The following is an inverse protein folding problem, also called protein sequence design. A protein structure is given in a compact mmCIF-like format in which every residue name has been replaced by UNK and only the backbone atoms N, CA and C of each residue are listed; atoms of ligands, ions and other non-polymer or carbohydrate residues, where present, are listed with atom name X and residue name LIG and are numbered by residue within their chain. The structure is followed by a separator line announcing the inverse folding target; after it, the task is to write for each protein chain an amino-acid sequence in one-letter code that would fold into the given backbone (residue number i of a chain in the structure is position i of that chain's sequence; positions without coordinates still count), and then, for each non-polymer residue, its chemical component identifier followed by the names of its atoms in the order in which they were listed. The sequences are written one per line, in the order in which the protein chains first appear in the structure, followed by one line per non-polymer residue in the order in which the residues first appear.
data_IF_151258387514
#
_entry.id   IF_151258387514
#
_cell.length_a   1.000
_cell.length_b   1.000
_cell.length_c   1.000
_cell.angle_alpha   90.00
_cell.angle_beta   90.00
_cell.angle_gamma   90.00
#
_symmetry.space_group_name_H-M   'P 1'
#
loop_
_entity.id
_entity.type
_entity.pdbx_description
1 polymer ?
#
# COMPACT_ATOMS: atom_id res chain seq x y z
N UNK A 1 15.44 -37.95 -15.38
CA UNK A 1 14.42 -36.66 -14.70
C UNK A 1 13.20 -36.93 -14.81
N UNK A 2 12.98 -36.62 -13.61
CA UNK A 2 11.37 -37.01 -13.56
C UNK A 2 10.37 -36.12 -13.66
N UNK A 3 9.17 -36.54 -14.02
CA UNK A 3 7.91 -35.96 -14.24
C UNK A 3 7.10 -35.48 -13.20
N UNK A 4 7.62 -35.26 -12.16
CA UNK A 4 6.74 -35.43 -10.80
C UNK A 4 7.53 -34.20 -9.99
N UNK A 5 8.34 -32.76 -10.50
CA UNK A 5 8.60 -32.04 -9.91
C UNK A 5 8.11 -30.98 -9.96
N UNK A 6 6.77 -29.97 -10.80
CA UNK A 6 5.85 -29.85 -10.79
C UNK A 6 4.72 -29.97 -9.50
N UNK A 7 4.17 -30.71 -9.01
CA UNK A 7 3.22 -30.81 -8.32
C UNK A 7 3.51 -30.29 -6.35
N UNK A 8 4.75 -29.31 -6.70
CA UNK A 8 4.81 -28.70 -5.32
C UNK A 8 5.59 -27.35 -5.27
N UNK A 9 4.71 -26.82 -6.26
CA UNK A 9 4.71 -25.18 -6.48
C UNK A 9 3.40 -24.50 -5.25
N UNK A 10 3.31 -25.33 -4.12
CA UNK A 10 2.50 -24.30 -3.19
C UNK A 10 3.40 -23.69 -2.52
N UNK A 11 2.82 -22.21 -2.71
CA UNK A 11 2.54 -21.40 -2.11
C UNK A 11 3.62 -20.78 -1.63
N UNK A 12 5.18 -20.68 -2.00
CA UNK A 12 6.12 -20.00 -1.59
C UNK A 12 5.98 -18.23 -1.88
N UNK A 13 6.30 -17.64 -1.12
CA UNK A 13 6.21 -16.21 -0.84
C UNK A 13 6.60 -15.86 -2.49
N UNK A 14 7.66 -15.79 -2.94
CA UNK A 14 8.14 -15.54 -4.57
C UNK A 14 6.77 -15.57 -5.71
N UNK A 15 6.27 -17.23 -5.39
CA UNK A 15 5.10 -17.06 -6.22
C UNK A 15 3.55 -16.26 -6.10
N UNK A 16 3.47 -16.01 -4.87
CA UNK A 16 2.42 -15.35 -4.24
C UNK A 16 2.69 -13.63 -4.95
N UNK A 17 4.01 -13.17 -4.94
CA UNK A 17 4.25 -11.84 -5.18
C UNK A 17 4.62 -12.04 -6.62
N UNK A 18 4.65 -12.86 -7.48
CA UNK A 18 5.00 -13.22 -9.09
C UNK A 18 3.12 -12.68 -9.53
N UNK A 19 2.14 -13.68 -8.65
CA UNK A 19 0.81 -13.31 -9.33
C UNK A 19 0.48 -12.34 -8.88
N UNK A 20 0.60 -11.89 -7.70
CA UNK A 20 0.05 -10.30 -7.40
C UNK A 20 -0.11 -9.30 -8.56
N UNK A 21 1.69 -9.10 -8.85
CA UNK A 21 2.10 -8.05 -9.72
C UNK A 21 1.69 -8.59 -11.17
N UNK A 22 1.56 -9.84 -11.80
CA UNK A 22 0.93 -10.23 -13.03
C UNK A 22 -0.56 -10.13 -13.21
N UNK A 23 -1.46 -9.74 -11.49
CA UNK A 23 -2.91 -9.56 -11.71
C UNK A 23 -3.12 -8.44 -12.15
N UNK A 24 -1.93 -7.46 -10.90
CA UNK A 24 -2.36 -5.69 -11.42
C UNK A 24 -2.09 -5.33 -12.76
N UNK A 25 -0.63 -5.70 -13.28
CA UNK A 25 -0.59 -5.91 -14.53
C UNK A 25 -1.59 -6.32 -15.90
N UNK A 26 -1.95 -7.17 -15.80
CA UNK A 26 -3.01 -8.04 -16.53
C UNK A 26 -4.12 -6.38 -16.15
N UNK A 27 -5.01 -6.15 -15.13
CA UNK A 27 -6.01 -5.46 -14.77
C UNK A 27 -5.47 -4.24 -15.97
N UNK A 28 -4.73 -3.24 -15.79
CA UNK A 28 -3.89 -2.30 -16.29
C UNK A 28 -4.01 -2.64 -17.82
N UNK A 29 -3.90 -4.23 -18.18
CA UNK A 29 -3.56 -3.74 -19.84
C UNK A 29 -5.47 -4.42 -20.24
N UNK A 30 -6.62 -4.44 -19.42
CA UNK A 30 -7.93 -4.59 -19.50
C UNK A 30 -8.32 -3.67 -20.68
N UNK A 31 -9.09 -3.61 -21.74
CA UNK A 31 -9.62 -2.89 -22.32
C UNK A 31 -11.29 -3.24 -22.56
N UNK A 32 -12.17 -2.48 -22.39
CA UNK A 32 -13.39 -2.82 -22.76
C UNK A 32 -14.12 -2.94 -21.05
N UNK A 33 -15.37 -2.56 -21.32
CA UNK A 33 -16.52 -2.58 -19.80
C UNK A 33 -16.82 -3.41 -19.20
N UNK A 34 -17.10 -4.90 -20.22
CA UNK A 34 -17.60 -6.10 -19.64
C UNK A 34 -18.06 -5.93 -18.03
N UNK A 35 -19.17 -6.58 -17.16
CA UNK A 35 -19.45 -6.88 -15.97
C UNK A 35 -18.07 -6.99 -15.16
N UNK A 36 -17.77 -8.54 -15.65
CA UNK A 36 -16.45 -9.17 -15.84
C UNK A 36 -15.18 -8.47 -15.20
N UNK A 37 -15.07 -7.76 -16.01
CA UNK A 37 -13.95 -6.62 -16.09
C UNK A 37 -13.97 -5.44 -15.45
N UNK A 38 -15.00 -4.81 -15.10
CA UNK A 38 -15.57 -3.82 -13.74
C UNK A 38 -15.47 -4.56 -12.91
N UNK A 39 -16.02 -5.63 -12.63
CA UNK A 39 -15.58 -6.08 -11.28
C UNK A 39 -14.00 -6.87 -10.61
N UNK A 40 -13.62 -7.00 -11.65
CA UNK A 40 -11.58 -7.16 -11.78
C UNK A 40 -11.49 -6.12 -11.40
N UNK A 41 -11.31 -4.48 -11.89
CA UNK A 41 -10.50 -3.76 -11.19
C UNK A 41 -11.30 -3.20 -10.31
N UNK A 42 -12.74 -3.36 -9.58
CA UNK A 42 -13.14 -2.94 -8.35
C UNK A 42 -12.52 -3.81 -7.18
N UNK A 43 -12.40 -4.92 -7.65
CA UNK A 43 -11.65 -6.04 -6.52
C UNK A 43 -10.29 -5.30 -6.25
N UNK A 44 -9.47 -5.32 -7.70
CA UNK A 44 -8.15 -4.47 -7.45
C UNK A 44 -8.27 -2.97 -6.83
N UNK A 45 -8.98 -2.26 -7.03
CA UNK A 45 -8.98 -1.10 -6.13
C UNK A 45 -9.39 -1.19 -4.95
N UNK A 46 -9.84 -1.86 -4.37
CA UNK A 46 -10.54 -2.64 -3.05
C UNK A 46 -8.98 -2.88 -2.33
N UNK A 47 -7.96 -3.99 -3.16
CA UNK A 47 -6.80 -4.17 -2.51
C UNK A 47 -5.73 -3.34 -2.80
N UNK A 48 -5.98 -2.33 -3.69
CA UNK A 48 -4.85 -1.14 -3.22
C UNK A 48 -5.09 -0.22 -2.23
N UNK A 49 -6.57 -0.04 -2.33
CA UNK A 49 -6.36 1.12 -1.17
C UNK A 49 -5.58 0.23 0.56
N UNK A 50 -6.07 -0.78 0.53
CA UNK A 50 -5.17 -1.61 1.88
C UNK A 50 -4.15 -1.46 1.89
N UNK A 51 -3.08 -1.98 0.27
CA UNK A 51 -1.48 -1.98 0.17
C UNK A 51 -1.12 -0.65 0.56
N UNK A 52 -1.90 0.65 0.39
CA UNK A 52 -1.40 2.11 0.35
C UNK A 52 -1.64 2.35 1.76
N UNK A 53 -2.90 2.04 2.62
CA UNK A 53 -3.00 2.16 4.21
C UNK A 53 -1.89 1.44 4.48
N UNK A 54 -1.16 -0.10 4.51
CA UNK A 54 -0.43 -0.49 5.23
C UNK A 54 0.82 0.00 4.38
N UNK A 55 1.56 0.51 3.68
CA UNK A 55 2.33 1.25 3.17
C UNK A 55 2.78 2.33 4.06
N UNK A 56 1.75 3.47 4.32
CA UNK A 56 1.82 4.16 4.45
C UNK A 56 2.18 4.04 6.36
N UNK A 57 1.25 3.00 7.12
CA UNK A 57 2.02 2.39 8.45
C UNK A 57 2.79 2.19 8.18
N UNK A 58 3.43 1.29 7.21
CA UNK A 58 5.18 1.16 7.54
C UNK A 58 6.19 1.87 7.29
N UNK A 59 5.54 3.50 6.79
CA UNK A 59 6.19 4.36 6.90
C UNK A 59 6.12 5.20 8.02
N UNK A 60 5.16 5.02 8.89
CA UNK A 60 5.20 5.80 10.19
C UNK A 60 6.33 4.97 10.88
N UNK A 61 5.86 3.94 11.79
CA UNK A 61 6.35 2.84 11.94
C UNK A 61 8.37 2.94 11.58
N UNK A 62 8.70 2.53 10.56
CA UNK A 62 9.99 2.75 10.21
C UNK A 62 10.69 4.12 10.45
N UNK A 63 9.72 5.08 10.28
CA UNK A 63 10.73 6.55 10.95
C UNK A 63 10.91 6.29 12.97
N UNK A 64 9.55 5.63 13.04
CA UNK A 64 9.95 5.38 14.54
C UNK A 64 10.28 4.84 15.21
N UNK A 65 10.71 3.47 14.63
CA UNK A 65 12.31 2.95 14.94
C UNK A 65 13.59 3.27 14.45
N UNK A 66 13.49 3.99 13.55
CA UNK A 66 14.60 4.49 12.87
C UNK A 66 15.25 5.58 13.92
N UNK A 67 14.31 6.62 14.73
CA UNK A 67 13.91 7.99 15.27
C UNK A 67 15.27 7.51 17.05
N UNK A 68 14.53 6.11 17.34
CA UNK A 68 14.80 5.22 18.72
C UNK A 68 16.29 4.41 18.24
N UNK A 69 16.68 4.25 17.50
CA UNK A 69 17.88 3.30 16.75
C UNK A 69 18.86 4.74 16.18
N UNK A 70 18.98 5.69 16.24
CA UNK A 70 19.67 7.00 15.96
C UNK A 70 20.00 7.54 16.87
N UNK A 71 18.84 7.84 17.93
CA UNK A 71 19.74 8.26 19.37
C UNK A 71 20.24 7.27 20.30
N UNK A 72 20.20 6.06 19.86
CA UNK A 72 21.02 5.27 20.55
C UNK A 72 22.08 5.21 20.09
N UNK A 73 22.62 4.72 18.92
CA UNK A 73 23.60 5.21 17.93
C UNK A 73 24.32 6.02 17.88
N UNK A 74 23.82 7.44 18.41
CA UNK A 74 24.88 8.91 19.06
C UNK A 74 25.03 8.79 20.04
N UNK A 75 23.98 8.23 21.34
CA UNK A 75 24.78 8.15 22.58
C UNK A 75 25.53 6.87 23.01
N UNK A 76 25.70 6.42 22.04
CA UNK A 76 27.20 5.03 21.69
C UNK A 76 28.06 5.55 21.46
N UNK A 77 28.26 6.66 20.01
CA UNK A 77 28.94 7.34 19.50
C UNK A 77 29.67 6.43 18.23
N UNK A 78 28.48 5.51 18.05
CA UNK A 78 28.40 4.57 16.86
C UNK A 78 27.81 5.60 15.28
N UNK A 79 27.69 4.66 14.29
CA UNK A 79 27.58 5.13 13.06
C UNK A 79 25.95 5.22 12.90
N UNK A 80 25.15 6.54 12.90
CA UNK A 80 24.23 6.43 12.60
C UNK A 80 23.35 6.10 11.35
N UNK A 81 22.33 5.04 11.97
CA UNK A 81 21.58 4.01 10.52
C UNK A 81 21.28 4.75 9.57
N UNK A 82 21.08 4.31 8.08
CA UNK A 82 20.66 4.61 6.97
C UNK A 82 19.12 4.95 7.49
N UNK A 83 18.57 5.77 7.03
CA UNK A 83 17.08 6.55 7.05
C UNK A 83 16.55 5.66 6.32
N UNK A 84 14.79 5.35 6.92
CA UNK A 84 13.96 4.44 5.96
C UNK A 84 13.68 4.53 4.62
N UNK A 85 13.67 3.97 3.98
CA UNK A 85 12.75 4.11 2.50
C UNK A 85 12.38 3.01 2.33
N UNK A 86 11.08 2.92 0.86
CA UNK A 86 10.19 2.24 0.29
C UNK A 86 11.60 1.19 -0.36
N UNK A 87 10.98 -0.15 -0.07
CA UNK A 87 11.91 -1.31 -1.31
C UNK A 87 10.97 -2.32 -1.78
N UNK A 88 11.21 -2.77 -2.79
CA UNK A 88 10.47 -3.22 -3.25
C UNK A 88 9.75 -5.02 -2.83
N UNK A 89 9.98 -4.69 -1.65
CA UNK A 89 9.28 -5.74 -0.60
C UNK A 89 7.71 -5.23 -0.05
N UNK A 90 7.97 -3.53 -0.09
CA UNK A 90 6.69 -2.51 0.21
C UNK A 90 6.07 -2.51 -0.45
N UNK A 91 5.74 -2.83 -2.04
CA UNK A 91 5.25 -2.75 -2.96
C UNK A 91 4.36 -3.53 -2.72
N UNK A 92 4.08 -5.43 -1.86
CA UNK A 92 3.70 -5.80 -1.61
C UNK A 92 3.03 -6.45 -0.52
N UNK A 93 1.61 -6.35 -0.25
CA UNK A 93 0.85 -6.07 1.48
C UNK A 93 -0.13 -7.93 0.83
N UNK A 94 -0.19 -8.39 2.25
CA UNK A 94 -1.21 -8.95 2.48
C UNK A 94 -2.28 -8.72 2.82
N UNK A 95 -3.75 -8.79 1.63
CA UNK A 95 -4.80 -8.56 1.83
C UNK A 95 -5.84 -9.53 2.09
N UNK A 96 -6.29 -9.43 3.37
CA UNK A 96 -7.81 -10.25 4.00
C UNK A 96 -8.94 -9.80 3.01
N UNK A 97 -9.51 -11.22 2.37
CA UNK A 97 -10.47 -11.33 1.67
C UNK A 97 -11.30 -12.27 2.17
N UNK A 98 -12.90 -12.08 2.00
CA UNK A 98 -13.77 -13.18 2.12
C UNK A 98 -13.55 -15.00 1.84
N UNK A 99 -12.80 -14.76 1.02
CA UNK A 99 -11.75 -16.32 0.31
C UNK A 99 -10.76 -16.74 0.70
N UNK A 100 -10.25 -15.58 2.05
CA UNK A 100 -9.03 -15.97 2.37
C UNK A 100 -8.19 -15.05 2.34
N UNK A 101 -6.54 -15.29 2.94
CA UNK A 101 -5.54 -14.45 2.57
C UNK A 101 -5.00 -13.82 1.09
N UNK A 102 -4.54 -12.91 0.28
CA UNK A 102 -4.22 -13.14 -1.12
C UNK A 102 -3.34 -11.89 -0.43
N UNK A 103 -1.70 -12.11 -1.82
CA UNK A 103 -1.16 -11.04 -1.69
C UNK A 103 -1.95 -9.96 -2.84
N UNK A 104 -1.25 -8.71 -2.72
CA UNK A 104 -1.68 -7.65 -3.33
C UNK A 104 -0.54 -7.13 -3.41
N UNK A 105 -0.34 -6.22 -5.16
CA UNK A 105 0.81 -5.07 -5.51
C UNK A 105 0.35 -3.76 -6.10
N UNK A 106 1.21 -2.73 -5.69
CA UNK A 106 1.24 -1.73 -6.39
C UNK A 106 3.01 -1.57 -6.86
N UNK A 107 3.09 -0.73 -7.48
CA UNK A 107 4.39 -0.24 -8.40
C UNK A 107 4.84 0.89 -7.37
N UNK A 108 6.61 0.22 -7.33
CA UNK A 108 6.86 1.18 -6.50
C UNK A 108 7.57 2.48 -6.52
N UNK A 109 7.04 3.27 -7.35
CA UNK A 109 6.89 5.09 -7.64
C UNK A 109 5.86 5.32 -6.50
N UNK A 110 4.53 4.47 -6.82
CA UNK A 110 3.52 4.83 -5.71
C UNK A 110 3.75 4.06 -4.10
N UNK A 111 4.09 3.02 -3.58
CA UNK A 111 4.32 2.67 -2.37
C UNK A 111 5.45 3.69 -1.75
N UNK A 112 6.57 4.00 -2.54
CA UNK A 112 7.84 5.43 -2.24
C UNK A 112 7.03 6.72 -1.57
N UNK A 113 6.30 7.07 -2.54
CA UNK A 113 5.61 8.08 -2.33
C UNK A 113 4.72 7.61 -0.75
N UNK A 114 3.91 6.88 -0.61
CA UNK A 114 2.69 6.47 -0.10
C UNK A 114 3.63 6.26 1.38
N UNK A 115 5.17 5.86 1.77
CA UNK A 115 5.88 5.34 2.37
C UNK A 115 6.50 6.38 2.64
N UNK A 116 7.05 7.69 2.22
CA UNK A 116 7.45 9.02 2.34
C UNK A 116 5.82 9.80 2.86
N UNK A 117 4.90 9.61 2.91
CA UNK A 117 3.76 10.80 3.29
C UNK A 117 3.29 9.89 4.43
N UNK A 118 3.83 8.51 4.77
CA UNK A 118 3.36 8.45 6.35
C UNK A 118 4.77 8.55 6.99
N UNK A 119 6.24 8.28 6.39
CA UNK A 119 7.23 9.03 7.18
C UNK A 119 7.19 10.89 7.71
N UNK A 120 6.89 11.71 6.85
CA UNK A 120 6.45 12.86 6.97
C UNK A 120 5.30 13.26 7.85
N UNK A 121 3.90 12.27 7.84
CA UNK A 121 3.11 12.49 9.42
C UNK A 121 3.75 12.09 10.50
N UNK A 122 4.32 11.41 10.42
CA UNK A 122 4.96 10.65 11.75
C UNK A 122 6.49 11.66 12.21
N UNK A 123 6.80 12.22 11.62
CA UNK A 123 7.78 13.55 11.57
C UNK A 123 7.16 14.87 12.54
N UNK A 124 5.72 14.71 12.26
CA UNK A 124 4.82 16.33 12.48
C UNK A 124 4.78 17.27 11.38
N UNK A 125 5.53 16.53 10.14
CA UNK A 125 5.82 17.73 8.68
C UNK A 125 4.36 18.09 8.26
N UNK A 126 3.17 16.79 8.13
CA UNK A 126 2.05 16.93 7.96
C UNK A 126 0.92 16.47 8.39
N UNK A 127 -0.48 16.88 8.75
CA UNK A 127 -1.63 16.93 9.41
C UNK A 127 -1.89 15.35 8.64
N UNK A 128 -3.34 15.28 9.46
CA UNK A 128 -3.70 13.80 8.77
C UNK A 128 -4.92 14.95 7.56
N UNK A 129 -4.89 15.35 7.37
CA UNK A 129 -5.61 15.82 6.50
C UNK A 129 -5.00 16.07 5.47
N UNK A 130 -4.14 16.63 5.22
CA UNK A 130 -2.88 17.05 4.16
C UNK A 130 -2.53 15.62 3.71
N UNK A 131 -1.68 14.76 5.11
CA UNK A 131 -1.55 13.41 4.14
C UNK A 131 -2.85 12.77 3.66
N UNK A 132 -4.21 12.73 4.38
CA UNK A 132 -5.19 12.31 3.44
C UNK A 132 -5.32 12.77 1.87
N UNK A 133 -5.39 13.99 1.52
CA UNK A 133 -5.26 14.52 0.43
C UNK A 133 -4.34 14.25 -0.32
N UNK A 134 -2.71 13.99 0.09
CA UNK A 134 -1.75 13.76 -0.03
C UNK A 134 -1.60 12.32 -1.12
N UNK A 135 -2.40 11.47 -0.45
CA UNK A 135 -2.47 10.21 -0.69
C UNK A 135 -3.48 10.06 -1.52
N UNK A 136 -4.43 10.68 -1.59
CA UNK A 136 -5.57 10.77 -2.31
C UNK A 136 -5.18 10.98 -3.69
N UNK A 137 -4.32 12.23 -4.07
CA UNK A 137 -3.74 12.23 -5.13
C UNK A 137 -2.86 11.36 -5.83
N UNK A 138 -1.93 10.46 -5.39
CA UNK A 138 -1.48 9.34 -5.71
C UNK A 138 -2.59 8.05 -5.63
N UNK A 139 -3.35 8.47 -5.15
CA UNK A 139 -4.55 6.82 -5.25
C UNK A 139 -5.27 7.18 -6.60
N UNK A 140 -5.23 8.32 -7.29
CA UNK A 140 -6.20 8.92 -8.38
C UNK A 140 -5.50 8.98 -9.52
N UNK A 141 -4.35 8.44 -9.46
CA UNK A 141 -3.09 7.78 -10.20
C UNK A 141 -2.95 6.75 -10.78
N UNK A 142 -2.89 6.19 -9.76
CA UNK A 142 -3.23 4.47 -9.53
C UNK A 142 -4.71 4.20 -10.30
N UNK A 143 -5.82 5.21 -9.72
CA UNK A 143 -6.93 4.73 -10.56
C UNK A 143 -6.88 4.95 -12.10
N UNK A 144 -5.76 5.93 -12.28
CA UNK A 144 -5.93 6.84 -14.05
C UNK A 144 -5.56 5.53 -14.60
N UNK A 145 -4.22 4.34 -14.10
CA UNK A 145 -3.96 3.46 -15.00
C UNK A 145 -4.61 2.02 -14.67
N UNK A 146 -5.57 1.79 -13.75
CA UNK A 146 -6.76 1.40 -13.71
C UNK A 146 -8.03 1.64 -14.65
N UNK A 147 -8.08 2.86 -15.18
CA UNK A 147 -9.05 3.01 -16.10
C UNK A 147 -10.27 3.39 -15.18
N UNK A 148 -10.58 3.34 -13.86
CA UNK A 148 -11.67 3.38 -12.98
C UNK A 148 -12.65 4.52 -13.57
N UNK A 149 -12.52 5.44 -13.93
CA UNK A 149 -13.33 6.57 -14.39
C UNK A 149 -14.22 6.58 -15.30
N UNK A 150 -13.62 5.79 -16.63
CA UNK A 150 -13.62 5.23 -17.86
C UNK A 150 -14.94 4.21 -17.94
N UNK A 151 -15.33 3.59 -16.66
CA UNK A 151 -15.91 2.38 -16.26
C UNK A 151 -16.74 2.54 -14.95
N UNK A 152 -17.03 4.23 -14.68
CA UNK A 152 -17.86 4.29 -13.46
C UNK A 152 -17.46 3.22 -12.12
N UNK A 153 -15.99 3.06 -11.65
CA UNK A 153 -15.97 2.19 -10.57
C UNK A 153 -15.34 3.38 -9.65
N UNK A 154 -15.50 3.38 -8.59
CA UNK A 154 -15.73 4.22 -7.85
C UNK A 154 -14.08 4.53 -7.42
N UNK A 155 -13.57 5.78 -7.03
CA UNK A 155 -12.51 5.95 -6.39
C UNK A 155 -11.59 5.22 -5.44
N UNK A 156 -10.55 4.95 -5.66
CA UNK A 156 -9.80 4.70 -4.87
C UNK A 156 -9.46 5.37 -3.30
N UNK A 157 -10.28 5.35 -1.98
CA UNK A 157 -10.09 6.28 -1.01
C UNK A 157 -9.12 5.78 0.06
N UNK A 158 -7.88 5.91 -0.24
CA UNK A 158 -6.81 5.42 1.07
C UNK A 158 -7.27 6.31 2.30
N UNK A 159 -6.39 5.92 3.59
CA UNK A 159 -5.91 6.43 5.02
C UNK A 159 -7.75 6.79 5.39
N UNK A 160 -8.50 6.15 5.34
CA UNK A 160 -9.89 6.52 5.80
C UNK A 160 -9.95 6.60 7.31
N UNK A 161 -8.96 5.94 7.69
CA UNK A 161 -8.80 5.54 9.30
C UNK A 161 -8.55 7.08 10.24
N UNK A 162 -7.32 7.53 9.72
CA UNK A 162 -6.76 8.96 9.81
C UNK A 162 -8.40 10.14 9.91
N UNK A 163 -9.17 10.02 9.20
CA UNK A 163 -10.63 10.36 9.41
C UNK A 163 -11.62 10.18 10.56
N UNK A 164 -11.76 8.96 10.73
CA UNK A 164 -12.31 7.90 11.67
C UNK A 164 -11.46 8.62 13.23
N UNK A 165 -10.13 8.79 13.21
CA UNK A 165 -9.37 9.13 14.45
C UNK A 165 -9.84 10.72 14.71
N UNK A 166 -9.92 11.19 13.62
CA UNK A 166 -10.43 13.20 14.08
C UNK A 166 -11.26 13.27 14.49
N UNK A 167 -12.46 12.62 13.35
CA UNK A 167 -13.86 13.12 14.47
C UNK A 167 -14.06 12.15 15.47
N UNK A 168 -13.55 11.37 16.44
CA UNK A 168 -13.37 10.44 17.57
C UNK A 168 -13.08 11.86 18.47
N UNK A 169 -11.51 12.34 18.14
CA UNK A 169 -11.02 13.50 19.06
C UNK A 169 -11.92 14.55 19.25
N UNK A 170 -12.42 15.03 17.85
CA UNK A 170 -13.64 16.32 18.39
C UNK A 170 -14.73 15.96 19.01
N UNK A 171 -15.52 14.49 19.21
CA UNK A 171 -17.04 14.48 19.94
C UNK A 171 -16.16 14.27 21.16
N UNK A 172 -14.95 14.15 21.64
CA UNK A 172 -14.73 14.25 23.24
C UNK A 172 -13.94 15.52 23.95
N UNK A 173 -14.23 16.46 22.94
CA UNK A 173 -13.98 18.36 23.92
C UNK A 173 -15.32 18.98 23.59
N UNK A 174 -16.36 18.26 24.95
CA UNK A 174 -17.40 18.99 24.62
C UNK A 174 -17.52 18.72 26.46
#
# INVERSE_FOLDING_TARGET
MSWFDWVHSGDTEAGKKSSARKTFEQTVALDGDSREMRALRIRQAVRIRVVMDKVFVAGTKSWAGYEESRMIAIAGGEDVPPAPAATEDTCYQTVNTVNGQTMAYIPIEFAAQVFELGVRYQKGEIDGLLAVNSCQDIANDLGDLLKLDLYAVQPILPLNFLLEQNSEIDDNVD
#
